data_IF_620190240259
#
_entry.id   IF_620190240259
#
_cell.length_a   1.000
_cell.length_b   1.000
_cell.length_c   1.000
_cell.angle_alpha   90.00
_cell.angle_beta   90.00
_cell.angle_gamma   90.00
#
_symmetry.space_group_name_H-M   'P 1'
#
loop_
_entity.id
_entity.type
_entity.pdbx_description
1 polymer ?
#
# COMPACT_ATOMS: atom_id res chain seq x y z
N UNK A 1 -10.64 7.10 8.92
CA UNK A 1 -11.60 6.05 7.41
C UNK A 1 -11.28 6.43 6.33
N UNK A 2 -10.61 5.31 6.09
CA UNK A 2 -10.25 5.49 3.93
C UNK A 2 -11.71 5.00 3.38
N UNK A 3 -11.94 6.22 2.17
CA UNK A 3 -12.65 6.32 1.50
C UNK A 3 -12.37 5.38 0.43
N UNK A 4 -12.58 4.29 -0.09
CA UNK A 4 -12.01 3.64 -1.28
C UNK A 4 -13.03 4.20 -2.35
N UNK A 5 -12.91 4.53 -3.65
CA UNK A 5 -13.29 5.00 -4.50
C UNK A 5 -13.00 4.18 -5.67
N UNK A 6 -13.85 3.35 -6.53
CA UNK A 6 -13.62 2.24 -7.49
C UNK A 6 -14.04 3.21 -8.78
N UNK A 7 -13.08 3.55 -9.28
CA UNK A 7 -13.71 4.29 -10.62
C UNK A 7 -14.24 2.92 -11.62
N UNK A 8 -15.62 3.26 -11.71
CA UNK A 8 -16.11 2.15 -12.93
C UNK A 8 -16.41 2.88 -14.23
N UNK A 9 -16.39 2.62 -15.47
CA UNK A 9 -16.79 3.49 -16.48
C UNK A 9 -18.00 4.42 -16.36
N UNK A 10 -19.06 4.00 -15.23
CA UNK A 10 -20.59 3.83 -15.13
C UNK A 10 -21.16 4.81 -13.95
N UNK A 11 -19.32 4.79 -13.23
CA UNK A 11 -19.98 6.05 -11.81
C UNK A 11 -18.60 5.51 -10.56
N UNK A 12 -18.52 6.35 -9.66
CA UNK A 12 -18.30 5.88 -8.52
C UNK A 12 -18.89 5.17 -7.50
N UNK A 13 -18.38 3.88 -7.16
CA UNK A 13 -18.90 2.97 -6.29
C UNK A 13 -18.07 3.18 -4.70
N UNK A 14 -18.78 4.29 -4.09
CA UNK A 14 -18.27 4.21 -2.69
C UNK A 14 -18.20 2.77 -1.80
N UNK A 15 -16.84 2.42 -1.65
CA UNK A 15 -16.79 1.39 -0.78
C UNK A 15 -16.76 2.03 0.61
N UNK A 16 -17.84 1.62 1.55
CA UNK A 16 -18.12 1.55 2.63
C UNK A 16 -17.23 0.76 4.06
N UNK A 17 -16.61 1.80 4.93
CA UNK A 17 -15.67 0.93 5.91
C UNK A 17 -16.53 0.37 6.75
N UNK A 18 -15.93 -0.84 7.01
CA UNK A 18 -16.67 -1.46 7.64
C UNK A 18 -17.79 -2.97 7.33
N UNK A 19 -17.62 -3.04 6.06
CA UNK A 19 -18.34 -4.13 4.79
C UNK A 19 -17.52 -4.69 4.90
N UNK A 20 -17.36 -5.89 4.70
CA UNK A 20 -16.45 -7.43 4.80
C UNK A 20 -17.49 -7.74 3.52
N UNK A 21 -17.30 -8.24 2.49
CA UNK A 21 -17.59 -8.47 0.34
C UNK A 21 -16.98 -8.62 -0.53
N UNK A 22 -17.06 -9.26 -1.06
CA UNK A 22 -17.02 -9.10 -2.18
C UNK A 22 -17.72 -7.93 -3.57
N UNK A 23 -16.96 -7.57 -4.36
CA UNK A 23 -17.13 -6.51 -5.23
C UNK A 23 -16.92 -6.86 -6.54
N UNK A 24 -17.54 -6.86 -7.97
CA UNK A 24 -17.52 -7.02 -9.02
C UNK A 24 -17.98 -5.54 -9.98
N UNK A 25 -17.33 -4.80 -10.47
CA UNK A 25 -18.14 -4.01 -11.12
C UNK A 25 -17.34 -3.73 -12.46
N UNK A 26 -17.14 -2.17 -13.58
CA UNK A 26 -16.27 -2.53 -14.79
C UNK A 26 -14.76 -1.56 -14.36
N UNK A 27 -14.65 -1.50 -13.37
CA UNK A 27 -13.45 -1.26 -12.50
C UNK A 27 -12.26 -2.50 -12.60
N UNK A 28 -13.04 -3.36 -12.26
CA UNK A 28 -12.42 -5.33 -11.64
C UNK A 28 -13.37 -5.47 -10.54
N UNK A 29 -12.65 -6.38 -9.96
CA UNK A 29 -13.66 -7.43 -8.86
C UNK A 29 -12.96 -7.48 -7.28
N UNK A 30 -13.13 -7.64 -6.40
CA UNK A 30 -11.83 -8.30 -5.51
C UNK A 30 -12.62 -8.61 -4.09
N UNK A 31 -12.18 -8.50 -3.04
CA UNK A 31 -12.72 -8.82 -1.59
C UNK A 31 -11.84 -8.09 -0.56
N UNK A 32 -12.56 -7.49 0.42
CA UNK A 32 -12.19 -6.94 1.44
C UNK A 32 -12.93 -7.27 2.38
N UNK A 33 -12.01 -7.19 3.06
CA UNK A 33 -12.20 -7.79 4.75
C UNK A 33 -11.81 -6.93 5.55
N UNK A 34 -12.65 -6.05 6.06
CA UNK A 34 -12.19 -5.22 7.57
C UNK A 34 -12.51 -5.75 8.88
N UNK A 35 -11.39 -5.75 9.79
CA UNK A 35 -11.89 -6.05 11.04
C UNK A 35 -12.12 -4.88 11.99
N UNK A 36 -12.35 -4.33 12.48
CA UNK A 36 -12.15 -3.63 13.71
C UNK A 36 -12.23 -4.56 14.82
N UNK A 37 -10.81 -4.26 15.50
CA UNK A 37 -10.15 -4.82 16.29
C UNK A 37 -10.28 -4.27 17.56
N UNK A 38 -10.04 -3.16 17.96
CA UNK A 38 -10.34 -2.10 19.10
C UNK A 38 -10.33 -0.43 19.02
N UNK A 39 -11.07 -0.04 19.83
CA UNK A 39 -10.70 1.83 19.61
C UNK A 39 -9.41 2.33 18.69
N UNK A 40 -9.68 2.75 17.92
CA UNK A 40 -8.50 3.70 16.94
C UNK A 40 -8.07 2.43 16.13
N UNK A 41 -8.08 1.17 15.94
CA UNK A 41 -7.16 -0.10 15.85
C UNK A 41 -7.90 -0.71 15.18
N UNK A 42 -7.99 -0.63 13.13
CA UNK A 42 -8.67 -1.72 12.54
C UNK A 42 -7.69 -2.19 11.96
N UNK A 43 -7.87 -3.61 10.77
CA UNK A 43 -7.02 -4.06 9.57
C UNK A 43 -8.16 -3.92 8.56
N UNK A 44 -7.56 -3.76 7.13
CA UNK A 44 -8.01 -3.90 6.20
C UNK A 44 -7.23 -5.13 5.33
N UNK A 45 -7.80 -6.13 4.98
CA UNK A 45 -7.31 -7.28 3.97
C UNK A 45 -7.24 -7.33 3.04
N UNK A 46 -6.93 -7.20 1.32
CA UNK A 46 -7.44 -6.49 0.71
C UNK A 46 -6.93 -7.89 -0.50
N UNK A 47 -7.56 -8.05 -1.61
CA UNK A 47 -7.36 -9.11 -2.27
C UNK A 47 -8.09 -8.50 -3.98
N UNK A 48 -7.72 -7.69 -4.80
CA UNK A 48 -8.14 -7.06 -5.98
C UNK A 48 -7.26 -7.20 -7.33
N UNK A 49 -8.18 -7.28 -8.27
CA UNK A 49 -8.31 -7.77 -9.92
C UNK A 49 -8.57 -6.49 -10.35
N UNK A 50 -8.19 -5.86 -10.68
CA UNK A 50 -8.05 -4.56 -11.08
C UNK A 50 -7.35 -3.33 -11.48
N UNK A 51 -7.23 -2.48 -12.23
CA UNK A 51 -6.06 -1.59 -12.63
C UNK A 51 -5.73 -0.63 -11.74
N UNK A 52 -6.59 0.49 -11.60
CA UNK A 52 -6.88 1.37 -11.14
C UNK A 52 -7.81 1.47 -9.74
N UNK A 53 -7.30 2.63 -8.51
CA UNK A 53 -8.58 2.71 -7.48
C UNK A 53 -7.86 3.95 -7.30
N UNK A 54 -8.90 4.82 -6.39
CA UNK A 54 -8.57 6.42 -5.67
C UNK A 54 -8.78 6.24 -4.20
N UNK A 55 -7.95 6.47 -3.27
CA UNK A 55 -8.34 6.47 -2.03
C UNK A 55 -8.53 7.65 -1.74
N UNK A 56 -9.63 8.20 -0.97
CA UNK A 56 -9.70 9.64 -0.20
C UNK A 56 -9.59 9.56 1.13
N UNK A 57 -8.82 10.35 1.98
CA UNK A 57 -8.59 10.31 3.47
C UNK A 57 -9.16 11.38 3.61
N UNK A 58 -9.96 11.55 4.98
CA UNK A 58 -10.43 12.78 5.18
C UNK A 58 -10.39 12.99 7.28
N UNK A 59 -9.27 11.85 7.57
CA UNK A 59 -9.65 11.75 8.85
C UNK A 59 -7.69 12.27 9.31
N UNK A 60 -7.77 13.50 9.88
CA UNK A 60 -6.03 13.76 10.21
C UNK A 60 -5.79 12.86 11.05
N UNK A 61 -4.24 12.98 11.32
CA UNK A 61 -3.96 12.33 11.96
C UNK A 61 -3.71 10.46 12.16
N UNK A 62 -5.18 10.29 11.56
CA UNK A 62 -4.64 8.67 10.59
C UNK A 62 -3.51 8.48 11.21
N UNK A 63 -2.76 7.29 10.80
CA UNK A 63 -1.64 6.02 10.57
C UNK A 63 -2.06 5.09 9.93
N UNK A 64 -1.62 4.66 8.52
CA UNK A 64 -1.96 3.73 7.84
C UNK A 64 -0.96 3.25 7.69
N UNK A 65 -0.53 2.03 7.66
CA UNK A 65 0.48 1.17 7.16
C UNK A 65 0.04 -0.04 6.50
N UNK A 66 0.16 0.08 5.37
CA UNK A 66 0.08 -0.65 3.80
C UNK A 66 1.11 -2.03 3.88
N UNK A 67 0.93 -2.69 3.55
CA UNK A 67 2.01 -4.10 3.50
C UNK A 67 1.67 -4.82 2.06
N UNK A 68 2.36 -4.79 0.99
CA UNK A 68 2.17 -5.57 -0.17
C UNK A 68 2.92 -7.51 0.25
N UNK A 69 1.72 -8.09 0.25
CA UNK A 69 2.06 -9.96 0.02
C UNK A 69 2.09 -10.11 -0.75
N UNK A 70 1.69 -9.69 -2.58
CA UNK A 70 1.60 -9.95 -3.49
C UNK A 70 1.42 -8.77 -4.55
N UNK A 71 2.11 -9.06 -6.27
CA UNK A 71 1.18 -8.05 -6.70
C UNK A 71 1.98 -6.97 -6.88
N UNK A 72 2.04 -5.95 -7.23
CA UNK A 72 2.45 -4.64 -7.70
C UNK A 72 1.32 -3.24 -6.92
N UNK A 73 1.61 -2.50 -5.82
CA UNK A 73 0.68 -1.25 -5.92
C UNK A 73 1.71 0.27 -6.11
N UNK A 74 0.80 0.73 -6.90
CA UNK A 74 1.91 2.13 -7.25
C UNK A 74 0.64 2.80 -6.55
N UNK A 75 1.39 4.06 -6.32
CA UNK A 75 0.70 5.29 -5.98
C UNK A 75 1.47 6.63 -6.37
N UNK A 76 0.76 7.55 -6.52
CA UNK A 76 0.78 8.85 -7.39
C UNK A 76 0.48 10.13 -5.98
N UNK A 77 1.38 10.83 -5.54
CA UNK A 77 1.25 11.79 -4.48
C UNK A 77 0.63 13.11 -5.47
N UNK A 78 1.88 13.28 -6.04
CA UNK A 78 1.74 14.63 -6.85
C UNK A 78 2.64 14.49 -8.39
N UNK A 79 3.04 14.54 -9.29
CA UNK A 79 3.10 14.83 -10.57
C UNK A 79 4.84 14.74 -10.72
N UNK A 80 5.03 14.35 -9.72
CA UNK A 80 6.85 13.98 -10.07
C UNK A 80 6.88 12.55 -8.77
N UNK A 81 6.17 13.03 -7.92
CA UNK A 81 6.47 11.56 -7.01
C UNK A 81 5.35 10.49 -7.30
N UNK A 82 5.86 8.79 -7.67
CA UNK A 82 5.04 7.74 -7.53
C UNK A 82 6.46 6.90 -6.86
N UNK A 83 5.12 5.80 -5.66
CA UNK A 83 5.58 4.81 -5.16
C UNK A 83 5.64 3.63 -5.35
N UNK A 84 6.43 2.75 -5.73
CA UNK A 84 6.09 1.30 -6.03
C UNK A 84 6.22 0.40 -4.52
N UNK A 85 5.20 -0.46 -4.09
CA UNK A 85 5.71 -1.29 -3.51
C UNK A 85 5.56 -2.23 -4.34
N UNK A 86 6.40 -3.43 -3.82
CA UNK A 86 6.55 -4.87 -4.20
C UNK A 86 6.51 -6.11 -3.00
N UNK A 87 6.18 -7.25 -2.97
CA UNK A 87 5.80 -8.07 -2.02
C UNK A 87 6.84 -7.80 -0.84
N UNK A 88 6.71 -7.79 0.28
CA UNK A 88 7.40 -7.69 1.28
C UNK A 88 7.66 -6.25 1.81
N UNK A 89 7.22 -5.04 0.94
CA UNK A 89 7.34 -3.98 1.25
C UNK A 89 6.49 -3.22 1.85
N UNK A 90 6.40 -1.94 3.01
CA UNK A 90 5.39 -1.69 3.49
C UNK A 90 5.82 -0.06 3.03
N UNK A 91 4.25 0.50 3.42
CA UNK A 91 3.95 1.80 3.58
C UNK A 91 3.48 2.86 4.07
N UNK A 92 4.19 4.05 5.17
CA UNK A 92 3.32 4.00 6.00
C UNK A 92 2.67 6.07 5.78
N UNK A 93 1.77 6.25 6.06
CA UNK A 93 0.85 7.33 5.30
C UNK A 93 0.67 8.08 7.29
N UNK A 94 0.97 9.31 7.15
CA UNK A 94 -0.62 10.02 7.79
C UNK A 94 -0.38 11.61 7.23
N UNK A 95 -2.47 11.16 7.09
CA UNK A 95 -2.50 12.48 6.72
C UNK A 95 -2.92 13.95 7.61
N UNK A 96 -2.10 14.54 7.21
CA UNK A 96 -1.79 16.14 7.77
C UNK A 96 -2.55 17.19 7.61
N UNK A 97 -3.83 16.90 7.03
CA UNK A 97 -4.54 17.93 6.08
C UNK A 97 -4.07 18.56 4.90
N UNK A 98 -2.99 18.19 4.80
CA UNK A 98 -2.50 19.47 2.99
C UNK A 98 -1.81 17.98 2.49
N UNK A 99 -1.49 17.39 2.70
CA UNK A 99 -1.20 16.31 1.75
C UNK A 99 -1.90 14.63 2.08
N UNK A 100 -1.71 13.91 0.82
CA UNK A 100 -2.43 12.85 0.62
C UNK A 100 -3.57 12.23 1.35
N UNK A 101 -4.69 13.52 0.69
CA UNK A 101 -6.25 13.96 0.89
C UNK A 101 -6.65 12.67 -0.44
N UNK A 102 -6.07 13.17 -1.14
CA UNK A 102 -6.40 12.09 -2.21
C UNK A 102 -5.32 11.55 -2.98
N UNK A 103 -5.46 10.18 -3.27
CA UNK A 103 -4.07 9.19 -3.73
C UNK A 103 -4.74 8.44 -4.74
N UNK A 104 -3.89 8.44 -6.50
CA UNK A 104 -4.82 7.40 -7.26
C UNK A 104 -3.61 6.52 -7.68
N UNK A 105 -3.78 5.20 -7.48
CA UNK A 105 -3.20 4.13 -7.17
C UNK A 105 -3.35 2.89 -8.26
N UNK A 106 -1.94 2.38 -8.81
CA UNK A 106 -2.23 1.67 -9.73
C UNK A 106 -1.89 0.19 -9.41
N UNK A 107 -2.30 -0.55 -10.29
CA UNK A 107 -1.68 -2.31 -9.58
C UNK A 107 -1.67 -2.65 -11.46
N UNK A 108 -0.28 -2.69 -11.73
CA UNK A 108 0.55 -2.88 -12.73
C UNK A 108 0.49 -4.25 -13.51
N UNK A 109 0.17 -5.21 -12.69
CA UNK A 109 -0.08 -6.58 -12.61
C UNK A 109 -1.14 -6.49 -13.09
N UNK A 110 -2.26 -5.70 -12.41
CA UNK A 110 -3.87 -6.22 -12.79
C UNK A 110 -4.19 -6.82 -11.40
N UNK A 111 -3.41 -7.03 -10.58
CA UNK A 111 -4.00 -7.90 -9.39
C UNK A 111 -2.70 -7.38 -7.88
N UNK A 112 -3.59 -6.97 -6.79
CA UNK A 112 -2.59 -6.62 -5.88
C UNK A 112 -3.43 -8.09 -4.40
N UNK A 113 -2.05 -8.19 -3.52
CA UNK A 113 -2.80 -8.47 -2.72
C UNK A 113 -2.12 -7.85 -1.09
N UNK A 114 -3.09 -7.08 0.17
CA UNK A 114 -2.45 -6.54 1.14
C UNK A 114 -2.80 -6.30 1.72
N UNK A 115 -2.08 -6.07 2.88
CA UNK A 115 -3.18 -5.40 4.11
C UNK A 115 -2.83 -3.99 5.14
N UNK A 116 -3.71 -3.59 4.91
CA UNK A 116 -3.57 -1.89 5.60
C UNK A 116 -4.16 -2.31 7.13
N UNK A 117 -3.43 -1.42 7.82
CA UNK A 117 -3.49 -1.40 9.28
C UNK A 117 -3.51 0.17 9.32
N UNK A 118 -4.92 0.46 10.01
CA UNK A 118 -5.48 1.73 10.76
C UNK A 118 -5.19 2.04 11.78
N UNK A 119 -4.74 3.27 12.25
CA UNK A 119 -4.49 3.42 13.72
C UNK A 119 -4.64 5.14 14.04
N UNK A 120 -5.92 4.96 14.83
CA UNK A 120 -5.94 6.59 15.30
C UNK A 120 -5.00 6.35 16.42
N UNK A 121 -3.66 7.12 16.85
CA UNK A 121 -3.04 7.72 17.75
C UNK A 121 -3.39 7.62 19.08
N UNK A 122 -4.63 8.69 19.33
CA UNK A 122 -5.22 8.97 20.07
C UNK A 122 -6.03 7.78 21.06
N UNK A 123 -6.86 7.30 20.06
CA UNK A 123 -7.96 6.41 20.31
C UNK A 123 -7.27 5.04 20.90
N UNK A 124 -5.97 4.94 19.99
CA UNK A 124 -5.58 3.48 20.23
C UNK A 124 -4.71 3.89 21.70
N UNK A 125 -4.18 4.65 22.24
CA UNK A 125 -3.30 4.97 23.21
C UNK A 125 -4.45 4.52 24.42
N UNK A 126 -6.13 5.59 24.58
CA UNK A 126 -6.22 5.46 25.70
C UNK A 126 -6.79 4.27 25.78
N UNK A 127 -7.59 3.16 24.80
CA UNK A 127 -7.59 2.11 24.82
C UNK A 127 -6.81 1.24 25.68
N UNK A 128 -5.70 1.27 25.04
CA UNK A 128 -4.12 0.14 25.67
C UNK A 128 -3.81 0.31 26.54
N UNK A 129 -4.00 1.68 27.52
CA UNK A 129 -3.69 1.90 28.91
C UNK A 129 -4.87 1.49 29.55
N UNK A 130 -6.17 1.73 29.05
CA UNK A 130 -7.22 1.54 30.06
C UNK A 130 -7.50 -0.48 29.67
N UNK A 131 -7.13 -1.32 29.00
CA UNK A 131 -7.86 -2.19 28.90
C UNK A 131 -6.40 -3.17 28.61
N UNK A 132 -5.20 -3.08 28.39
CA UNK A 132 -4.01 -3.71 28.11
C UNK A 132 -2.88 -3.32 28.77
N UNK A 133 -2.65 -2.18 29.81
CA UNK A 133 -1.61 -1.62 30.60
C UNK A 133 -0.60 -2.03 30.71
N UNK A 134 -0.55 -3.85 30.64
CA UNK A 134 0.57 -4.27 30.22
C UNK A 134 1.23 -4.38 28.71
N UNK A 135 0.72 -4.03 27.81
CA UNK A 135 1.46 -4.06 26.71
C UNK A 135 0.83 -2.49 26.10
N UNK A 136 1.60 -1.46 26.36
CA UNK A 136 2.01 -0.11 26.62
C UNK A 136 2.73 0.28 24.75
N UNK A 137 2.16 0.69 24.05
CA UNK A 137 3.07 1.11 22.42
C UNK A 137 2.88 2.83 22.83
N UNK A 138 4.15 3.24 22.54
CA UNK A 138 3.71 4.82 22.44
C UNK A 138 3.69 4.96 21.35
N UNK A 139 2.53 5.95 20.89
CA UNK A 139 2.11 5.69 19.18
C UNK A 139 3.05 7.21 18.55
N UNK A 140 3.01 8.04 19.78
CA UNK A 140 4.34 9.13 19.34
C UNK A 140 5.60 8.27 18.99
N UNK A 141 5.97 7.90 19.78
CA UNK A 141 7.57 7.11 19.40
C UNK A 141 7.28 6.84 17.98
N UNK A 142 6.43 5.56 18.01
CA UNK A 142 5.78 4.64 16.52
C UNK A 142 5.86 5.61 15.80
N UNK A 143 5.00 6.62 15.74
CA UNK A 143 5.04 7.88 14.73
C UNK A 143 6.08 8.26 14.25
N UNK A 144 6.75 8.48 14.81
CA UNK A 144 8.33 9.17 15.18
C UNK A 144 9.09 8.33 14.65
N UNK A 145 9.26 7.37 14.82
CA UNK A 145 10.90 6.56 13.86
C UNK A 145 10.21 5.68 12.95
N UNK A 146 8.46 5.92 12.16
CA UNK A 146 8.44 5.64 11.20
C UNK A 146 8.58 6.69 9.89
N UNK A 147 7.76 7.73 10.75
CA UNK A 147 7.68 8.85 9.32
C UNK A 147 8.44 10.16 9.83
N UNK A 148 8.98 10.51 11.27
CA UNK A 148 9.97 11.68 11.73
C UNK A 148 9.48 13.06 11.63
N UNK A 149 9.42 13.77 10.53
CA UNK A 149 8.64 14.84 9.98
C UNK A 149 8.03 14.68 8.76
N UNK A 150 8.31 13.55 7.89
CA UNK A 150 7.36 13.15 7.01
C UNK A 150 5.91 12.76 7.06
N UNK A 151 4.99 12.90 6.52
CA UNK A 151 3.38 12.49 6.08
C UNK A 151 3.84 10.94 5.57
N UNK A 152 4.82 10.68 4.96
CA UNK A 152 4.86 9.24 3.94
C UNK A 152 6.13 8.98 4.14
N UNK A 153 6.21 7.93 4.39
CA UNK A 153 7.58 6.82 3.99
C UNK A 153 7.20 5.31 3.12
N UNK A 154 8.40 5.15 3.03
CA UNK A 154 8.36 3.74 2.00
C UNK A 154 9.01 2.61 2.66
N UNK A 155 9.65 1.11 2.76
CA UNK A 155 10.55 0.36 2.52
C UNK A 155 10.17 -0.80 2.90
N UNK A 156 11.11 -1.84 3.53
CA UNK A 156 10.80 -3.06 4.03
C UNK A 156 10.30 -3.18 5.11
N UNK A 157 9.72 -4.02 5.25
CA UNK A 157 9.11 -4.12 6.74
C UNK A 157 10.28 -4.71 7.79
N UNK A 158 11.20 -5.21 6.99
CA UNK A 158 11.69 -5.95 7.79
C UNK A 158 11.55 -7.93 7.59
N UNK A 159 12.18 -8.36 8.33
CA UNK A 159 11.56 -10.35 8.56
C UNK A 159 10.69 -10.32 9.81
N UNK A 160 10.76 -9.79 11.19
CA UNK A 160 9.96 -10.22 12.17
C UNK A 160 8.24 -9.07 11.67
N UNK A 161 8.41 -7.83 11.00
CA UNK A 161 6.83 -7.43 10.64
C UNK A 161 6.51 -7.86 9.71
N UNK A 162 7.33 -8.49 8.57
CA UNK A 162 6.83 -9.12 6.95
C UNK A 162 6.41 -10.59 8.09
N UNK A 163 6.41 -11.13 8.87
CA UNK A 163 5.98 -12.27 9.52
C UNK A 163 4.79 -12.28 9.99
N UNK A 164 5.02 -11.40 10.93
CA UNK A 164 3.32 -10.88 11.47
C UNK A 164 2.60 -10.61 10.54
N UNK A 165 2.99 -9.42 9.62
CA UNK A 165 1.85 -9.21 8.52
C UNK A 165 1.18 -10.28 7.64
N UNK A 166 2.05 -11.40 7.15
CA UNK A 166 2.10 -12.46 6.58
C UNK A 166 0.96 -13.12 7.17
N UNK A 167 1.02 -13.77 8.53
CA UNK A 167 0.12 -14.27 9.36
C UNK A 167 -0.91 -13.59 9.52
N UNK A 168 -1.09 -12.46 9.63
CA UNK A 168 -2.50 -11.83 9.65
C UNK A 168 -3.15 -12.13 8.41
N UNK A 169 -2.75 -11.51 7.07
CA UNK A 169 -3.18 -12.11 5.80
C UNK A 169 -3.45 -13.29 6.01
N UNK A 170 -3.18 -14.12 6.19
CA UNK A 170 -3.12 -15.57 5.79
C UNK A 170 -4.50 -15.95 6.82
N UNK A 171 -4.08 -15.81 7.92
CA UNK A 171 -5.37 -16.10 9.09
C UNK A 171 -6.21 -15.89 9.36
N UNK A 172 -6.39 -14.30 9.35
CA UNK A 172 -7.35 -13.62 9.62
C UNK A 172 -8.78 -13.99 9.37
N UNK A 173 -9.10 -14.22 8.56
CA UNK A 173 -10.37 -14.63 7.87
C UNK A 173 -10.65 -16.34 9.26
N UNK A 174 -9.98 -16.70 9.85
CA UNK A 174 -10.13 -18.18 10.37
C UNK A 174 -9.46 -17.58 11.81
N UNK A 175 -9.20 -16.64 12.30
CA UNK A 175 -9.07 -16.50 14.00
C UNK A 175 -9.72 -15.90 14.16
N UNK A 176 -9.74 -16.41 15.82
CA UNK A 176 -10.61 -15.34 16.80
C UNK A 176 -10.74 -14.34 16.79
N UNK A 177 -11.11 -12.62 17.08
CA UNK A 177 -10.97 -11.57 17.00
C UNK A 177 -9.69 -11.56 18.29
N UNK A 178 -9.49 -12.00 19.52
CA UNK A 178 -8.92 -11.85 20.45
C UNK A 178 -7.38 -12.12 19.93
N UNK A 179 -7.15 -13.20 19.02
CA UNK A 179 -5.36 -13.17 18.42
C UNK A 179 -5.66 -12.16 17.67
N UNK A 180 -6.60 -12.01 16.79
CA UNK A 180 -6.03 -10.76 15.77
C UNK A 180 -5.68 -9.62 16.49
N UNK A 181 -6.24 -9.41 18.00
CA UNK A 181 -5.94 -7.85 18.44
C UNK A 181 -4.28 -8.27 19.32
N UNK A 182 -4.18 -9.40 19.41
CA UNK A 182 -2.97 -9.98 20.19
C UNK A 182 -1.61 -10.07 19.01
N UNK A 183 -2.04 -10.35 18.09
CA UNK A 183 -1.15 -10.15 16.72
C UNK A 183 -1.01 -8.76 16.08
N UNK A 184 -2.02 -7.62 16.11
CA UNK A 184 -1.67 -6.61 16.31
C UNK A 184 -1.09 -5.62 17.04
N UNK A 185 -1.21 -5.98 18.44
CA UNK A 185 -0.74 -5.08 19.05
C UNK A 185 1.19 -5.62 19.07
N UNK A 186 1.16 -7.26 18.73
CA UNK A 186 2.41 -7.56 18.52
C UNK A 186 3.40 -6.78 17.14
N UNK A 187 2.40 -6.79 16.34
CA UNK A 187 3.31 -5.63 15.08
C UNK A 187 3.25 -4.54 15.29
N UNK A 188 2.31 -3.69 16.17
CA UNK A 188 2.44 -2.64 16.70
C UNK A 188 3.74 -2.24 17.28
N UNK A 189 3.86 -3.14 18.46
CA UNK A 189 5.30 -3.24 19.39
C UNK A 189 7.02 -3.46 18.52
N UNK A 190 6.41 -4.11 17.19
CA UNK A 190 7.70 -4.41 16.61
C UNK A 190 7.69 -2.92 15.94
N UNK A 191 6.74 -2.60 15.08
CA UNK A 191 6.84 -1.29 14.14
C UNK A 191 7.86 -0.19 14.95
N UNK A 192 6.97 0.17 16.64
CA UNK A 192 7.39 1.57 17.46
C UNK A 192 9.33 1.07 17.62
N UNK A 193 9.85 -0.31 17.03
CA UNK A 193 11.25 -0.48 17.45
C UNK A 193 11.99 -0.33 16.24
N UNK A 194 11.29 0.08 14.94
CA UNK A 194 12.07 0.05 13.82
C UNK A 194 12.73 0.97 13.76
N UNK A 195 14.38 1.33 13.64
CA UNK A 195 14.95 2.38 13.74
C UNK A 195 14.52 3.17 12.72
N UNK A 196 14.55 4.66 12.96
CA UNK A 196 14.74 5.45 11.61
C UNK A 196 15.50 5.61 10.86
N UNK A 197 15.21 4.95 10.10
CA UNK A 197 16.37 4.54 8.48
C UNK A 197 16.21 6.14 7.41
N UNK A 198 17.10 6.82 7.47
CA UNK A 198 17.03 7.74 6.46
C UNK A 198 16.63 6.93 5.25
N UNK A 199 15.27 6.99 4.57
CA UNK A 199 14.86 6.46 3.58
C UNK A 199 15.46 6.51 2.61
N UNK A 200 15.69 5.06 1.91
CA UNK A 200 16.27 4.94 0.76
C UNK A 200 14.85 5.60 -0.02
N UNK A 201 15.12 6.87 -1.40
CA UNK A 201 14.35 7.36 -1.73
C UNK A 201 15.22 6.12 -3.20
N UNK A 202 13.67 5.16 -3.19
CA UNK A 202 13.59 4.60 -4.20
C UNK A 202 12.10 4.86 -5.00
N UNK A 203 12.25 6.31 -5.10
CA UNK A 203 11.57 6.32 -5.99
C UNK A 203 12.08 6.05 -7.38
N UNK A 204 10.75 5.08 -8.09
CA UNK A 204 10.70 5.38 -9.31
C UNK A 204 10.55 7.23 -10.15
N UNK A 205 10.60 8.25 -10.72
CA UNK A 205 10.43 9.20 -10.98
C UNK A 205 8.85 8.95 -12.19
N UNK A 206 7.60 9.65 -11.90
CA UNK A 206 6.55 9.44 -12.03
C UNK A 206 7.19 9.26 -14.03
N UNK A 207 7.19 9.96 -14.43
CA UNK A 207 8.41 10.19 -15.89
C UNK A 207 8.47 8.55 -16.04
N UNK A 208 9.59 7.47 -15.51
CA UNK A 208 10.24 6.22 -15.41
C UNK A 208 8.83 4.89 -15.49
N UNK A 209 8.01 5.52 -14.29
CA UNK A 209 7.01 4.82 -14.38
C UNK A 209 5.84 4.99 -15.24
N UNK A 210 5.70 5.86 -15.84
CA UNK A 210 4.45 6.19 -17.02
C UNK A 210 5.05 5.63 -18.24
N UNK A 211 6.81 5.74 -18.36
CA UNK A 211 7.63 5.34 -19.59
C UNK A 211 7.74 3.64 -19.52
N UNK A 212 7.22 3.47 -18.21
CA UNK A 212 7.61 1.64 -18.68
C UNK A 212 5.79 1.05 -18.65
N UNK A 213 4.68 1.40 -18.64
CA UNK A 213 3.25 1.14 -18.55
C UNK A 213 2.89 2.03 -19.79
N UNK A 214 3.42 3.01 -20.66
CA UNK A 214 3.47 3.15 -22.35
C UNK A 214 4.19 2.20 -23.16
N UNK A 215 5.53 1.49 -22.37
CA UNK A 215 6.22 0.63 -23.20
C UNK A 215 5.31 -0.53 -23.59
N UNK A 216 4.80 -1.28 -22.26
CA UNK A 216 3.90 -2.33 -21.52
C UNK A 216 2.76 -2.62 -23.19
N UNK A 217 2.10 -0.77 -23.07
CA UNK A 217 1.04 -0.98 -24.04
C UNK A 217 1.43 -1.06 -25.46
N UNK A 218 2.32 -0.81 -25.26
CA UNK A 218 2.85 -0.77 -26.60
C UNK A 218 3.31 -2.02 -27.22
N UNK A 219 3.88 -2.60 -26.51
CA UNK A 219 3.99 -4.46 -26.80
C UNK A 219 3.10 -5.29 -26.77
N UNK A 220 1.84 -5.13 -25.79
CA UNK A 220 0.33 -5.52 -25.87
C UNK A 220 -0.83 -5.83 -27.21
N UNK A 221 -0.34 -4.03 -27.64
CA UNK A 221 -0.97 -3.76 -28.93
C UNK A 221 -0.11 -4.15 -30.15
N UNK A 222 1.17 -4.14 -30.25
CA UNK A 222 1.89 -4.47 -31.23
C UNK A 222 2.53 -5.61 -31.59
N UNK A 223 1.50 -6.71 -31.16
CA UNK A 223 1.75 -8.55 -31.04
C UNK A 223 2.37 -8.97 -32.55
N UNK A 224 1.76 -8.46 -33.47
CA UNK A 224 2.48 -9.01 -34.72
C UNK A 224 4.01 -8.65 -35.71
N UNK A 225 4.29 -7.42 -34.76
CA UNK A 225 5.70 -7.01 -35.14
C UNK A 225 6.58 -7.07 -34.36
N UNK A 226 7.92 -7.91 -34.46
CA UNK A 226 8.96 -7.90 -33.67
C UNK A 226 10.18 -6.73 -33.55
N UNK A 227 9.97 -5.87 -32.16
CA UNK A 227 10.20 -5.17 -31.68
C UNK A 227 11.40 -5.66 -30.64
N UNK A 228 12.73 -4.85 -30.97
CA UNK A 228 13.98 -5.49 -30.20
C UNK A 228 14.01 -4.12 -29.33
N UNK A 229 14.15 -4.90 -27.68
CA UNK A 229 14.78 -3.91 -26.84
C UNK A 229 15.87 -2.68 -27.45
N UNK A 230 16.76 -2.90 -28.40
CA UNK A 230 17.66 -1.81 -28.17
C UNK A 230 17.03 -0.91 -28.98
N UNK A 231 15.96 -1.25 -30.36
CA UNK A 231 15.24 -0.12 -31.23
C UNK A 231 14.16 0.44 -29.86
N UNK A 232 13.51 -0.03 -28.63
CA UNK A 232 12.86 1.06 -27.98
C UNK A 232 13.60 1.34 -27.18
N UNK A 233 14.39 1.29 -26.87
CA UNK A 233 15.42 1.83 -25.96
C UNK A 233 16.20 3.35 -26.58
N UNK A 234 16.48 3.06 -27.90
CA UNK A 234 17.24 4.04 -28.97
C UNK A 234 15.83 5.13 -29.32
N UNK A 235 14.61 4.73 -29.13
CA UNK A 235 13.49 5.11 -29.60
C UNK A 235 13.03 6.28 -28.37
N UNK A 236 13.38 5.87 -27.09
CA UNK A 236 13.66 6.75 -26.03
C UNK A 236 14.80 7.13 -25.36
N UNK A 237 15.66 7.26 -26.12
CA UNK A 237 16.84 7.84 -25.79
C UNK A 237 17.81 7.19 -24.63
N UNK A 238 17.34 6.16 -23.70
CA UNK A 238 17.48 5.32 -23.04
C UNK A 238 18.75 3.85 -23.04
N UNK A 239 19.49 3.91 -22.23
CA UNK A 239 19.98 2.31 -22.58
C UNK A 239 19.76 1.28 -22.11
N UNK A 240 19.49 0.28 -23.18
CA UNK A 240 18.85 -1.23 -22.86
C UNK A 240 18.73 -1.99 -21.13
N UNK A 241 20.05 -1.18 -20.45
CA UNK A 241 19.91 -2.09 -19.50
C UNK A 241 18.97 -1.01 -18.25
N UNK A 242 19.22 0.11 -18.54
CA UNK A 242 18.13 1.01 -17.80
C UNK A 242 16.19 0.66 -18.32
N UNK A 243 16.12 0.32 -19.42
CA UNK A 243 14.85 0.13 -19.96
C UNK A 243 14.13 -1.12 -19.19
N UNK A 244 15.06 -2.48 -19.21
CA UNK A 244 15.35 -3.63 -18.28
C UNK A 244 14.87 -3.09 -17.04
N UNK A 245 16.11 -2.33 -16.33
CA UNK A 245 15.98 -2.41 -14.44
C UNK A 245 14.84 -1.46 -14.45
N UNK A 246 14.30 -1.12 -15.66
CA UNK A 246 12.60 0.05 -15.14
C UNK A 246 11.72 -1.15 -15.30
N UNK A 247 11.45 -1.53 -16.25
CA UNK A 247 10.56 -2.20 -16.28
C UNK A 247 10.40 -3.40 -15.08
N UNK A 248 11.39 -4.18 -14.94
CA UNK A 248 11.43 -4.87 -13.71
C UNK A 248 11.28 -4.14 -12.33
N UNK A 249 11.49 -2.94 -12.40
CA UNK A 249 10.92 -2.36 -11.30
C UNK A 249 9.44 -2.33 -11.04
N UNK A 250 8.82 -1.90 -12.17
CA UNK A 250 7.42 -2.00 -12.43
C UNK A 250 6.92 -2.87 -12.53
N UNK A 251 7.20 -4.10 -13.34
CA UNK A 251 6.06 -5.33 -13.24
C UNK A 251 7.22 -6.61 -13.25
N UNK A 252 8.09 -6.58 -12.06
CA UNK A 252 8.56 -6.98 -11.26
C UNK A 252 9.65 -8.58 -12.51
N UNK A 253 9.15 -8.42 -13.62
CA UNK A 253 10.25 -9.33 -15.07
C UNK A 253 11.26 -8.02 -16.06
N UNK A 254 11.94 -8.91 -16.40
CA UNK A 254 12.54 -8.00 -17.30
C UNK A 254 11.85 -7.52 -19.06
#
# INVERSE_FOLDING_TARGET
MIDIIFHDKTGVTPYNPGQTGGFENAAGSGEIHYYRLFDGVGIMLLRLEMETYTEIRTQIGMIEINFCINGRFETSFSMRDSVLLKPGDMAVSCYDGRHGARSESRFPLGCYEGLCLEVDPAAAQNWLEKNAPGFSVDFAVLKQNLLGNRWFMFGTAGPRCEHVFRELYENAPYMDLRFLRLKVVELLMLLSRIPQEEGTDLYCSTEQTELAHHLRDHLLTNREGYVSLAQLAEEHGISVSHLQKMFKQVYGVP
#
